data_IF_904427406388
#
_entry.id   IF_904427406388
#
_cell.length_a   1.000
_cell.length_b   1.000
_cell.length_c   1.000
_cell.angle_alpha   90.00
_cell.angle_beta   90.00
_cell.angle_gamma   90.00
#
_symmetry.space_group_name_H-M   'P 1'
#
loop_
_entity.id
_entity.type
_entity.pdbx_description
1 polymer ?
#
# COMPACT_ATOMS: atom_id res chain seq x y z
N UNK A 1 1.52 -11.15 16.15
CA UNK A 1 1.51 -11.23 15.21
C UNK A 1 1.10 -12.46 14.54
N UNK A 2 0.31 -13.42 14.28
CA UNK A 2 0.70 -14.58 13.82
C UNK A 2 1.16 -14.94 12.41
N UNK A 3 2.07 -15.28 12.18
CA UNK A 3 3.37 -15.25 10.94
C UNK A 3 2.26 -15.76 9.39
N UNK A 4 1.66 -16.24 9.74
CA UNK A 4 0.37 -16.36 8.80
C UNK A 4 -0.42 -15.65 7.53
N UNK A 5 -0.30 -14.39 8.25
CA UNK A 5 -1.02 -13.35 7.43
C UNK A 5 -0.04 -12.63 6.82
N UNK A 6 1.32 -12.58 6.60
CA UNK A 6 2.03 -11.60 5.68
C UNK A 6 1.76 -11.59 4.33
N UNK A 7 0.71 -12.87 3.71
CA UNK A 7 0.69 -12.64 1.97
C UNK A 7 -0.05 -11.53 1.82
N UNK A 8 0.36 -10.40 0.29
CA UNK A 8 0.53 -9.62 0.28
C UNK A 8 -1.53 -9.56 -0.34
N UNK A 9 -1.66 -10.69 -0.88
CA UNK A 9 -3.19 -11.35 -1.19
C UNK A 9 -4.12 -10.97 -0.41
N UNK A 10 -4.01 -11.72 0.54
CA UNK A 10 -4.85 -11.70 1.93
C UNK A 10 -5.19 -10.29 2.34
N UNK A 11 -4.24 -9.41 2.47
CA UNK A 11 -4.46 -7.88 2.58
C UNK A 11 -5.13 -7.15 1.51
N UNK A 12 -4.57 -7.34 0.17
CA UNK A 12 -5.21 -6.73 -0.82
C UNK A 12 -6.58 -7.32 -0.30
N UNK A 13 -7.36 -8.63 -0.37
CA UNK A 13 -8.61 -8.77 -0.30
C UNK A 13 -9.81 -7.82 0.75
N UNK A 14 -8.58 -8.20 2.21
CA UNK A 14 -8.93 -7.36 3.38
C UNK A 14 -9.12 -6.09 3.15
N UNK A 15 -8.50 -5.34 1.83
CA UNK A 15 -8.64 -4.32 2.12
C UNK A 15 -9.99 -3.60 1.39
N UNK A 16 -10.10 -4.48 0.14
CA UNK A 16 -11.28 -4.68 -0.97
C UNK A 16 -12.93 -4.56 -0.23
N UNK A 17 -12.55 -5.61 1.16
CA UNK A 17 -13.81 -5.61 1.84
C UNK A 17 -13.82 -4.35 2.63
N UNK A 18 -12.82 -4.17 3.16
CA UNK A 18 -12.85 -2.91 3.76
C UNK A 18 -13.45 -1.38 3.19
N UNK A 19 -13.20 -1.45 2.11
CA UNK A 19 -13.73 0.08 1.03
C UNK A 19 -14.97 -0.02 0.69
N UNK A 20 -15.96 -1.69 0.12
CA UNK A 20 -16.81 -1.78 0.54
C UNK A 20 -17.42 -3.93 0.67
N UNK A 21 -18.06 -4.08 1.24
CA UNK A 21 -18.72 -5.18 1.85
C UNK A 21 -19.16 -5.98 -0.04
N UNK A 22 -18.65 -7.08 0.14
CA UNK A 22 -19.03 -7.81 -1.35
C UNK A 22 -18.49 -9.41 -1.31
N UNK A 23 -19.70 -9.87 -2.35
CA UNK A 23 -19.64 -11.12 -2.32
C UNK A 23 -18.13 -11.88 -2.97
N UNK A 24 -17.74 -13.06 -2.44
CA UNK A 24 -16.33 -13.69 -3.31
C UNK A 24 -15.80 -13.75 -4.61
N UNK A 25 -16.91 -13.77 -5.59
CA UNK A 25 -16.57 -13.59 -7.06
C UNK A 25 -16.68 -12.58 -7.08
N UNK A 26 -17.31 -10.84 -6.52
CA UNK A 26 -17.20 -9.52 -6.78
C UNK A 26 -16.25 -9.53 -6.38
N UNK A 27 -15.76 -9.55 -5.23
CA UNK A 27 -14.09 -9.41 -4.74
C UNK A 27 -12.78 -10.08 -5.37
N UNK A 28 -12.92 -10.92 -6.17
CA UNK A 28 -12.42 -11.46 -6.96
C UNK A 28 -12.12 -10.65 -8.38
N UNK A 29 -13.56 -10.34 -8.96
CA UNK A 29 -13.29 -9.48 -9.85
C UNK A 29 -12.59 -8.55 -10.00
N UNK A 30 -12.84 -7.60 -8.63
CA UNK A 30 -12.56 -6.33 -8.36
C UNK A 30 -10.91 -6.21 -8.20
N UNK A 31 -10.40 -7.11 -7.13
CA UNK A 31 -8.70 -7.48 -7.31
C UNK A 31 -8.43 -7.55 -8.62
N UNK A 32 -8.55 -8.63 -9.67
CA UNK A 32 -7.87 -8.99 -11.05
C UNK A 32 -7.97 -7.71 -11.46
N UNK A 33 -8.97 -6.70 -11.30
CA UNK A 33 -9.04 -5.56 -11.97
C UNK A 33 -8.65 -4.58 -11.91
N UNK A 34 -8.44 -4.49 -10.64
CA UNK A 34 -7.27 -3.22 -9.92
C UNK A 34 -5.39 -3.58 -9.99
N UNK A 35 -5.38 -5.04 -9.72
CA UNK A 35 -4.36 -5.50 -9.08
C UNK A 35 -3.68 -6.85 -9.53
N UNK A 36 -4.20 -7.25 -10.78
CA UNK A 36 -3.84 -8.21 -11.26
C UNK A 36 -2.66 -8.36 -12.03
N UNK A 37 -1.71 -7.14 -12.77
CA UNK A 37 -0.79 -7.06 -13.29
C UNK A 37 0.49 -6.79 -12.61
N UNK A 38 -0.24 -6.28 -10.73
CA UNK A 38 0.44 -5.97 -10.04
C UNK A 38 1.22 -7.19 -9.08
N UNK A 39 -0.09 -7.85 -8.98
CA UNK A 39 0.06 -9.19 -7.85
C UNK A 39 0.15 -10.35 -8.90
N UNK A 40 1.70 -10.99 -9.43
CA UNK A 40 2.02 -12.40 -9.99
C UNK A 40 1.29 -12.93 -9.25
N UNK A 41 0.41 -14.08 -10.06
CA UNK A 41 -0.81 -15.12 -9.21
C UNK A 41 -1.82 -14.51 -8.85
N UNK A 42 -3.02 -14.11 -9.81
CA UNK A 42 -4.23 -14.21 -9.41
C UNK A 42 -5.05 -15.05 -9.44
N UNK A 43 -4.88 -16.49 -9.41
CA UNK A 43 -6.13 -17.73 -9.84
C UNK A 43 -6.99 -17.23 -8.88
N UNK A 44 -8.38 -17.89 -9.57
CA UNK A 44 -9.48 -17.65 -8.31
C UNK A 44 -9.90 -18.22 -6.87
N UNK A 45 -8.72 -19.56 -6.88
CA UNK A 45 -8.41 -20.15 -5.74
C UNK A 45 -8.16 -19.75 -4.64
N UNK A 46 -6.95 -18.56 -4.70
CA UNK A 46 -5.98 -18.27 -3.99
C UNK A 46 -6.97 -16.80 -3.50
N UNK A 47 -8.07 -16.09 -3.55
CA UNK A 47 -8.72 -15.07 -3.32
C UNK A 47 -9.73 -16.06 -2.24
N UNK A 48 -10.00 -17.31 -2.92
CA UNK A 48 -11.56 -17.57 -1.39
C UNK A 48 -10.66 -18.43 -0.70
N UNK A 49 -9.47 -18.84 -0.66
CA UNK A 49 -8.44 -19.03 0.35
C UNK A 49 -7.77 -18.29 1.11
N UNK A 50 -8.23 -16.68 0.76
CA UNK A 50 -7.63 -15.44 1.84
C UNK A 50 -8.73 -14.81 2.41
N UNK A 51 -10.31 -15.16 1.94
CA UNK A 51 -11.36 -15.15 2.47
C UNK A 51 -11.51 -15.92 4.55
N UNK A 52 -11.39 -17.59 3.56
CA UNK A 52 -11.48 -18.32 4.52
C UNK A 52 -10.05 -18.46 5.52
N UNK A 53 -9.62 -17.44 5.49
CA UNK A 53 -8.26 -17.50 6.32
C UNK A 53 -8.85 -15.72 7.27
N UNK A 54 -8.85 -15.16 6.63
CA UNK A 54 -9.26 -13.61 7.12
C UNK A 54 -10.84 -14.14 8.10
N UNK A 55 -11.56 -14.65 7.50
CA UNK A 55 -12.02 -15.51 8.77
C UNK A 55 -12.38 -16.31 9.80
N UNK A 56 -11.67 -16.82 9.13
CA UNK A 56 -10.90 -17.69 10.82
C UNK A 56 -10.20 -16.72 11.52
N UNK A 57 -9.49 -15.73 11.28
CA UNK A 57 -8.66 -15.20 12.06
C UNK A 57 -10.03 -13.81 12.85
N UNK A 58 -10.96 -13.69 12.44
CA UNK A 58 -12.04 -13.17 12.88
C UNK A 58 -11.92 -11.63 12.02
N UNK A 59 -11.04 -11.30 11.21
CA UNK A 59 -10.88 -10.24 10.47
C UNK A 59 -12.07 -9.60 9.67
N UNK A 60 -12.66 -10.74 9.16
CA UNK A 60 -13.89 -10.18 8.16
C UNK A 60 -15.40 -11.20 8.72
N UNK A 61 -16.27 -11.41 8.28
CA UNK A 61 -17.61 -11.61 8.71
C UNK A 61 -18.32 -12.03 7.68
N UNK A 62 -19.55 -12.87 7.77
CA UNK A 62 -20.47 -12.89 6.89
C UNK A 62 -21.72 -12.04 7.07
N UNK A 63 -22.13 -10.94 5.86
CA UNK A 63 -22.94 -10.08 6.15
C UNK A 63 -24.46 -11.05 5.47
N UNK A 64 -25.40 -11.05 6.14
CA UNK A 64 -26.73 -11.37 5.40
C UNK A 64 -27.25 -10.68 4.40
N UNK A 65 -27.96 -11.00 2.94
CA UNK A 65 -28.36 -10.75 2.03
C UNK A 65 -28.47 -8.85 2.36
N UNK A 66 -28.32 -8.19 1.46
CA UNK A 66 -29.19 -6.80 1.29
C UNK A 66 -30.45 -6.94 0.59
N UNK A 67 -31.70 -7.03 1.21
CA UNK A 67 -32.69 -7.14 0.37
C UNK A 67 -32.88 -6.16 -0.62
N UNK A 68 -32.20 -5.17 -1.06
CA UNK A 68 -32.42 -4.42 -1.86
C UNK A 68 -31.90 -4.91 -3.24
N UNK A 69 -31.41 -6.22 -3.07
CA UNK A 69 -30.54 -6.93 -4.43
C UNK A 69 -31.87 -7.71 -4.77
N UNK A 70 -32.07 -7.10 -6.51
CA UNK A 70 -33.08 -8.48 -6.94
C UNK A 70 -33.39 -9.26 -6.64
N UNK A 71 -34.59 -10.28 -6.41
CA UNK A 71 -34.36 -11.36 -7.01
C UNK A 71 -33.74 -12.28 -8.19
N UNK A 72 -32.99 -13.13 -7.91
CA UNK A 72 -32.75 -13.81 -9.15
C UNK A 72 -33.47 -14.75 -9.75
N UNK A 73 -33.80 -14.22 -11.21
CA UNK A 73 -34.96 -14.69 -12.22
C UNK A 73 -35.08 -16.52 -11.40
N UNK A 74 -36.29 -16.67 -11.40
CA UNK A 74 -37.27 -17.91 -11.13
C UNK A 74 -36.54 -18.97 -11.60
N UNK A 75 -36.06 -19.50 -12.51
CA UNK A 75 -35.78 -20.26 -13.72
C UNK A 75 -34.13 -20.89 -14.00
N UNK A 76 -33.28 -20.59 -12.62
CA UNK A 76 -32.23 -20.83 -12.63
C UNK A 76 -32.21 -21.93 -11.78
N UNK A 77 -31.68 -23.68 -11.20
CA UNK A 77 -32.01 -24.46 -10.85
C UNK A 77 -31.00 -23.93 -9.45
N UNK A 78 -31.21 -23.69 -8.15
CA UNK A 78 -30.61 -23.61 -6.77
C UNK A 78 -29.66 -23.33 -6.91
N UNK A 79 -28.94 -21.72 -7.28
CA UNK A 79 -27.71 -20.85 -6.70
C UNK A 79 -27.87 -20.84 -5.43
N UNK A 80 -26.95 -21.18 -4.62
CA UNK A 80 -26.70 -21.03 -3.75
C UNK A 80 -26.34 -19.49 -3.02
N UNK A 81 -27.25 -19.33 -1.79
CA UNK A 81 -27.29 -17.65 -1.21
C UNK A 81 -25.80 -16.81 -1.19
N UNK A 82 -25.56 -15.90 -2.09
CA UNK A 82 -24.56 -15.24 -2.53
C UNK A 82 -23.91 -14.68 -1.09
N UNK A 83 -22.80 -15.36 -0.86
CA UNK A 83 -22.28 -15.44 0.62
C UNK A 83 -21.29 -14.00 0.73
N UNK A 84 -22.03 -12.15 1.03
CA UNK A 84 -21.60 -11.24 1.06
C UNK A 84 -20.71 -11.50 2.42
N UNK A 85 -18.91 -10.96 2.27
CA UNK A 85 -17.99 -10.45 3.53
C UNK A 85 -18.12 -8.84 3.60
N UNK A 86 -18.00 -9.21 4.83
CA UNK A 86 -17.68 -7.47 5.42
C UNK A 86 -16.88 -7.36 6.93
N UNK A 87 -15.56 -6.30 6.70
CA UNK A 87 -14.47 -6.26 7.78
C UNK A 87 -15.00 -6.08 9.12
N UNK A 88 -14.46 -6.73 10.03
CA UNK A 88 -14.35 -6.39 11.35
C UNK A 88 -14.09 -4.87 12.07
N UNK A 89 -14.36 -4.58 12.99
CA UNK A 89 -13.47 -3.34 13.50
C UNK A 89 -12.20 -4.08 13.40
N UNK A 90 -11.78 -5.25 13.86
CA UNK A 90 -10.35 -5.78 14.62
C UNK A 90 -9.56 -6.02 13.06
N UNK A 91 -10.22 -6.37 11.81
CA UNK A 91 -9.82 -6.26 10.25
C UNK A 91 -9.06 -4.91 10.35
N UNK A 92 -10.17 -4.07 10.07
CA UNK A 92 -9.69 -2.70 9.87
C UNK A 92 -8.71 -1.95 11.09
N UNK A 93 -8.20 -2.90 12.16
CA UNK A 93 -7.20 -2.42 13.47
C UNK A 93 -5.79 -3.13 12.51
N UNK A 94 -6.16 -4.36 12.45
CA UNK A 94 -4.90 -5.56 11.76
C UNK A 94 -4.36 -4.37 10.06
N UNK A 95 -5.41 -3.93 9.27
CA UNK A 95 -5.25 -4.03 7.85
C UNK A 95 -4.20 -2.73 8.01
N UNK A 96 -4.28 -1.52 8.93
CA UNK A 96 -3.49 -0.52 9.40
C UNK A 96 -2.53 -0.80 9.80
N UNK A 97 -2.28 -1.66 10.70
CA UNK A 97 -0.89 -2.70 11.12
C UNK A 97 -0.22 -2.64 10.10
N UNK A 98 -0.47 -3.79 9.42
CA UNK A 98 0.03 -4.22 8.15
C UNK A 98 0.20 -3.42 7.49
N UNK A 99 -0.11 -2.30 6.82
CA UNK A 99 0.09 -1.62 5.91
C UNK A 99 1.54 -1.06 6.60
N UNK A 100 0.93 -0.25 7.98
CA UNK A 100 2.65 -0.04 8.62
C UNK A 100 3.43 -0.67 8.95
N UNK A 101 3.27 -2.07 8.46
CA UNK A 101 4.83 -2.63 8.08
C UNK A 101 5.22 -3.32 7.49
N UNK A 102 4.54 -3.53 6.49
CA UNK A 102 4.91 -3.69 4.97
C UNK A 102 5.80 -2.22 4.09
N UNK A 103 4.99 -1.14 4.87
CA UNK A 103 5.64 -0.05 5.02
C UNK A 103 7.56 0.06 5.48
N UNK A 104 7.64 -0.70 6.22
CA UNK A 104 9.51 -0.81 6.47
C UNK A 104 10.30 -0.65 5.46
N UNK A 105 9.81 -1.42 4.28
CA UNK A 105 10.68 -0.72 2.69
C UNK A 105 10.16 0.63 2.38
N UNK A 106 9.17 1.35 2.67
CA UNK A 106 9.40 2.65 2.43
C UNK A 106 8.26 3.48 3.20
N UNK A 107 8.82 3.26 4.99
CA UNK A 107 7.55 3.59 5.91
C UNK A 107 7.38 4.69 6.42
N UNK A 108 8.29 5.54 6.47
CA UNK A 108 8.18 7.03 6.41
C UNK A 108 7.54 7.54 5.81
N UNK A 109 7.48 7.10 3.83
CA UNK A 109 7.05 7.51 2.88
C UNK A 109 5.22 7.87 3.33
N UNK A 110 4.86 6.50 3.53
CA UNK A 110 3.21 6.12 3.82
C UNK A 110 2.75 6.90 4.55
N UNK A 111 3.30 6.75 5.54
CA UNK A 111 3.38 7.48 6.79
C UNK A 111 3.32 8.95 6.72
N UNK A 112 4.14 9.51 5.63
CA UNK A 112 4.62 11.04 5.69
C UNK A 112 3.06 11.06 4.81
N UNK A 113 2.78 10.30 3.76
CA UNK A 113 1.39 10.54 2.90
C UNK A 113 0.28 10.59 3.72
N UNK A 114 0.14 9.35 4.95
CA UNK A 114 -0.95 9.49 5.81
C UNK A 114 -1.08 10.59 6.83
N UNK A 115 0.42 11.13 7.08
CA UNK A 115 0.05 12.00 7.87
C UNK A 115 -0.46 13.36 6.94
N UNK A 116 0.43 14.15 5.43
CA UNK A 116 -0.37 14.98 5.23
C UNK A 116 -1.98 14.88 4.95
N UNK A 117 -2.31 13.55 4.40
CA UNK A 117 -4.02 13.68 4.27
C UNK A 117 -4.70 14.05 5.41
N UNK A 118 -3.85 13.56 6.67
CA UNK A 118 -4.48 14.01 8.34
C UNK A 118 -4.52 15.34 8.44
N UNK A 119 -3.05 16.15 8.12
CA UNK A 119 -2.86 17.10 8.56
C UNK A 119 -3.88 18.38 8.04
N UNK A 120 -4.18 18.00 6.57
CA UNK A 120 -4.65 18.69 5.59
C UNK A 120 -4.07 19.99 5.23
N UNK A 121 -4.50 20.89 3.94
CA UNK A 121 -3.94 21.98 3.37
C UNK A 121 -3.76 23.11 3.65
N UNK A 122 -4.03 23.35 5.49
CA UNK A 122 -4.29 24.52 5.76
C UNK A 122 -2.82 25.27 7.07
N UNK A 123 -2.23 23.70 7.65
CA UNK A 123 -1.17 24.06 8.24
C UNK A 123 0.32 23.68 7.59
N UNK A 124 0.56 25.24 7.02
CA UNK A 124 1.70 24.81 5.76
C UNK A 124 2.83 24.71 6.32
N UNK A 125 2.62 25.17 7.65
CA UNK A 125 4.10 25.14 8.58
C UNK A 125 4.55 23.61 9.08
N UNK A 126 3.13 23.24 9.42
CA UNK A 126 3.04 21.51 9.34
C UNK A 126 3.53 19.92 8.96
N UNK A 127 3.29 21.02 7.45
CA UNK A 127 3.50 19.71 6.17
C UNK A 127 5.01 19.93 6.09
N UNK A 128 5.23 21.61 5.91
CA UNK A 128 7.08 21.49 5.78
C UNK A 128 7.49 20.97 6.62
N UNK A 129 7.58 20.95 8.07
CA UNK A 129 8.47 19.86 9.14
C UNK A 129 8.15 18.68 9.50
N UNK A 130 6.63 18.01 8.73
CA UNK A 130 6.77 16.71 8.09
C UNK A 130 7.83 16.27 6.89
N UNK A 131 8.01 17.17 6.01
CA UNK A 131 8.81 16.99 4.93
C UNK A 131 10.40 17.12 4.83
N UNK A 132 10.39 17.77 5.89
CA UNK A 132 11.84 18.41 6.28
C UNK A 132 12.68 17.20 7.29
N UNK A 133 11.38 16.03 7.71
CA UNK A 133 11.81 15.18 8.24
C UNK A 133 11.66 14.11 7.63
N UNK A 134 11.10 13.78 6.86
CA UNK A 134 11.33 12.84 6.01
C UNK A 134 12.47 12.80 4.92
N UNK A 135 12.91 14.18 4.55
CA UNK A 135 14.15 14.42 3.63
C UNK A 135 15.39 13.75 4.24
N UNK A 136 15.26 14.13 5.61
CA UNK A 136 16.41 13.99 6.73
C UNK A 136 16.55 12.01 6.64
N UNK A 137 15.54 11.72 6.81
CA UNK A 137 15.73 10.24 6.78
C UNK A 137 15.71 9.45 5.41
N UNK A 138 15.73 10.74 4.36
CA UNK A 138 15.87 9.51 2.79
C UNK A 138 17.37 10.09 2.41
N UNK A 139 18.11 11.54 2.91
CA UNK A 139 19.26 11.50 3.26
C UNK A 139 20.18 10.67 4.11
N UNK A 140 19.95 10.16 5.25
CA UNK A 140 20.19 8.79 6.25
C UNK A 140 20.46 7.69 5.28
N UNK A 141 19.44 7.23 4.89
CA UNK A 141 19.38 6.16 4.17
C UNK A 141 20.40 6.20 2.84
N UNK A 142 20.61 7.31 2.09
CA UNK A 142 21.42 7.05 0.65
C UNK A 142 23.04 7.46 1.36
N UNK A 143 23.67 7.94 2.59
CA UNK A 143 24.90 7.58 3.49
C UNK A 143 24.56 6.11 3.98
N UNK A 144 23.80 5.42 4.05
CA UNK A 144 24.39 3.86 4.29
C UNK A 144 24.32 2.82 3.10
N UNK A 145 23.85 3.52 2.00
CA UNK A 145 24.16 2.91 1.01
C UNK A 145 25.67 2.35 0.86
N UNK A 146 25.78 1.25 0.91
CA UNK A 146 27.62 0.69 -0.23
C UNK A 146 27.73 1.36 -1.31
N UNK A 147 28.47 2.24 -1.35
CA UNK A 147 29.21 2.57 -2.89
C UNK A 147 29.57 1.04 -3.23
N UNK A 148 28.75 1.16 -4.58
CA UNK A 148 29.00 -0.22 -5.58
C UNK A 148 30.48 0.11 -5.83
N UNK A 149 31.36 -0.50 -5.49
CA UNK A 149 32.40 -0.89 -5.73
C UNK A 149 32.86 -1.73 -7.05
N UNK A 150 33.00 -0.57 -8.29
CA UNK A 150 33.34 -1.12 -9.48
C UNK A 150 34.44 -1.76 -9.68
N UNK A 151 35.41 -1.67 -8.98
CA UNK A 151 36.69 -2.45 -8.58
C UNK A 151 36.33 -3.99 -8.21
N UNK A 152 35.35 -4.14 -7.86
CA UNK A 152 35.70 -6.05 -7.82
C UNK A 152 34.66 -6.83 -8.72
N UNK A 153 34.09 -5.90 -9.76
CA UNK A 153 33.90 -6.43 -11.06
C UNK A 153 35.11 -6.91 -12.07
N UNK A 154 36.00 -6.16 -11.72
CA UNK A 154 37.42 -6.49 -12.17
C UNK A 154 38.47 -7.74 -12.06
N UNK A 155 37.81 -8.63 -11.00
CA UNK A 155 38.62 -9.67 -10.33
C UNK A 155 38.13 -11.30 -11.22
N UNK A 156 37.08 -11.07 -12.32
CA UNK A 156 37.02 -11.93 -13.10
C UNK A 156 36.13 -13.46 -12.83
N UNK A 157 35.72 -13.41 -11.84
CA UNK A 157 34.43 -13.96 -11.10
C UNK A 157 33.56 -14.04 -10.71
N UNK A 158 32.77 -12.90 -11.74
CA UNK A 158 30.99 -12.36 -11.20
C UNK A 158 30.28 -13.75 -10.69
N UNK A 159 30.30 -14.10 -9.25
CA UNK A 159 29.18 -14.97 -9.24
C UNK A 159 27.71 -14.63 -9.48
N UNK A 160 26.48 -15.09 -9.47
CA UNK A 160 25.42 -14.61 -9.89
C UNK A 160 24.92 -14.14 -8.66
N UNK A 161 25.27 -14.03 -7.49
CA UNK A 161 24.87 -13.64 -5.71
C UNK A 161 25.24 -12.12 -6.25
N UNK A 162 26.18 -11.25 -7.32
CA UNK A 162 26.80 -10.00 -6.80
C UNK A 162 26.18 -9.54 -8.10
N UNK A 163 25.69 -9.76 -9.05
CA UNK A 163 25.17 -9.83 -10.18
C UNK A 163 23.64 -9.27 -9.47
N UNK A 164 22.80 -9.96 -8.61
CA UNK A 164 21.59 -9.68 -7.47
C UNK A 164 21.69 -8.65 -6.96
N UNK A 165 22.91 -8.76 -6.48
CA UNK A 165 22.82 -7.71 -5.26
C UNK A 165 23.59 -6.23 -5.56
N UNK A 166 24.26 -6.39 -7.01
CA UNK A 166 23.86 -5.05 -7.89
C UNK A 166 22.78 -4.61 -8.13
N UNK A 167 21.61 -5.47 -8.64
CA UNK A 167 20.67 -4.80 -9.37
C UNK A 167 19.83 -4.75 -7.81
N UNK A 168 19.51 -5.09 -6.86
CA UNK A 168 19.21 -4.63 -5.76
C UNK A 168 19.64 -3.06 -5.05
N UNK A 169 20.71 -2.76 -4.93
CA UNK A 169 21.60 -1.69 -4.62
C UNK A 169 20.69 -0.67 -5.72
N UNK A 170 21.12 -1.29 -7.09
CA UNK A 170 20.43 -0.18 -8.14
C UNK A 170 18.61 0.18 -7.88
N UNK A 171 18.30 -0.75 -7.36
CA UNK A 171 16.64 -0.54 -6.98
C UNK A 171 16.43 0.86 -6.24
N UNK A 172 17.62 0.48 -5.23
CA UNK A 172 17.23 1.14 -3.97
C UNK A 172 17.95 2.68 -4.10
N UNK A 173 18.63 2.96 -4.76
CA UNK A 173 19.38 4.30 -5.48
C UNK A 173 17.95 4.66 -6.16
N UNK A 174 17.38 4.49 -6.94
CA UNK A 174 16.51 4.74 -7.88
C UNK A 174 15.29 5.34 -7.30
N UNK A 175 14.90 4.57 -6.21
CA UNK A 175 13.80 4.92 -4.99
C UNK A 175 14.37 5.72 -4.40
N UNK A 176 15.48 5.98 -3.75
CA UNK A 176 16.11 6.88 -3.33
C UNK A 176 15.98 8.14 -3.56
N UNK A 177 16.57 8.00 -5.24
CA UNK A 177 16.20 9.28 -5.92
C UNK A 177 15.36 9.73 -6.20
N UNK A 178 14.56 8.96 -6.42
CA UNK A 178 12.72 9.62 -6.97
C UNK A 178 11.82 9.94 -5.60
N UNK A 179 11.96 9.87 -4.64
CA UNK A 179 12.16 10.44 -3.16
C UNK A 179 12.47 11.87 -3.06
N UNK A 180 13.99 12.11 -3.17
CA UNK A 180 14.53 13.08 -3.00
C UNK A 180 14.17 14.15 -4.11
N UNK A 181 13.42 13.82 -5.39
CA UNK A 181 12.74 14.53 -6.47
C UNK A 181 11.73 15.21 -5.92
N UNK A 182 10.88 14.23 -5.05
CA UNK A 182 9.33 14.44 -5.29
C UNK A 182 9.79 15.46 -3.83
N UNK A 183 10.45 15.21 -2.45
CA UNK A 183 10.74 16.10 -1.94
C UNK A 183 11.12 17.50 -2.32
N UNK A 184 11.57 17.75 -3.28
CA UNK A 184 12.28 19.16 -3.56
C UNK A 184 11.09 19.94 -4.26
N UNK A 185 10.01 18.92 -5.44
CA UNK A 185 9.00 19.48 -5.76
C UNK A 185 7.80 19.79 -4.44
N UNK A 186 7.46 19.17 -3.80
CA UNK A 186 6.67 19.50 -2.54
C UNK A 186 7.12 20.79 -1.53
N UNK A 187 8.55 20.60 -1.78
CA UNK A 187 8.92 22.27 -1.06
C UNK A 187 8.88 23.12 -1.78
N UNK A 188 9.04 23.24 -3.27
CA UNK A 188 8.16 23.98 -3.69
C UNK A 188 6.61 24.54 -4.38
N UNK A 189 6.03 23.98 -4.21
CA UNK A 189 4.31 23.99 -4.03
C UNK A 189 3.89 24.46 -2.89
N UNK A 190 4.72 24.04 -1.66
CA UNK A 190 4.78 25.02 -0.40
C UNK A 190 4.84 25.83 -0.09
N UNK A 191 6.10 27.06 -0.67
CA UNK A 191 6.65 28.03 -0.49
C UNK A 191 5.35 29.11 -1.90
N UNK A 192 5.27 28.41 -2.91
CA UNK A 192 4.28 28.87 -4.22
C UNK A 192 2.97 28.67 -3.44
N UNK A 193 2.55 28.30 -2.60
CA UNK A 193 1.11 28.01 -1.92
C UNK A 193 1.39 29.58 -0.56
N UNK A 194 2.30 29.60 0.32
CA UNK A 194 2.31 30.31 1.08
C UNK A 194 2.68 31.57 0.81
N UNK A 195 3.68 32.18 -0.22
CA UNK A 195 3.50 33.30 -0.94
C UNK A 195 1.88 33.46 -1.48
N UNK A 196 1.10 32.90 -1.96
CA UNK A 196 0.02 33.45 -2.15
C UNK A 196 -1.11 33.62 -0.87
N UNK A 197 -0.60 33.19 0.31
CA UNK A 197 -1.37 33.27 1.37
C UNK A 197 -0.87 34.92 1.84
N UNK A 198 -0.13 35.12 1.73
CA UNK A 198 0.75 36.67 2.27
C UNK A 198 -0.07 36.97 1.29
N UNK A 199 0.09 37.19 0.13
CA UNK A 199 -0.89 38.39 -0.68
C UNK A 199 -2.14 38.33 -0.82
N UNK A 200 -3.09 37.38 -0.36
CA UNK A 200 -4.27 37.69 -0.04
C UNK A 200 -4.56 37.97 1.26
N UNK A 201 -3.55 38.03 2.37
CA UNK A 201 -3.54 38.90 3.55
C UNK A 201 -3.60 40.40 3.57
N UNK A 202 -2.64 40.79 2.78
CA UNK A 202 -2.56 42.39 2.33
C UNK A 202 -3.38 43.13 1.52
N UNK A 203 -4.33 42.44 0.91
CA UNK A 203 -5.52 43.05 0.02
C UNK A 203 -6.84 42.94 1.13
#
# INVERSE_FOLDING_TARGET
MKSSLRSPVNYAVLGLVIEKPSYGYELMQRLQTRYGELLEVSSPSHVYAALDRLQRERLIVHHDRDPSLEPDDENTPSRQPKVTYRATADGAVVYRQWLAEQLRDDGARVELIGRLIATGARDLRAIGDLIDRYDAECVAASQRMPLADRAAADAGVEHERDFVRRLVQEERRFVLEAQLRWIDFAREELRARAARQAGDATA
#
